data_IF_176905987424
#
_entry.id   IF_176905987424
#
_cell.length_a   1.000
_cell.length_b   1.000
_cell.length_c   1.000
_cell.angle_alpha   90.00
_cell.angle_beta   90.00
_cell.angle_gamma   90.00
#
_symmetry.space_group_name_H-M   'P 1'
#
loop_
_entity.id
_entity.type
_entity.pdbx_description
1 polymer ?
#
# COMPACT_ATOMS: atom_id res chain seq x y z
N UNK A 1 1.02 3.61 -20.50
CA UNK A 1 2.21 2.62 -21.05
C UNK A 1 3.31 2.05 -19.56
N UNK A 2 3.08 1.43 -18.64
CA UNK A 2 3.81 0.38 -18.11
C UNK A 2 3.82 -0.71 -17.86
N UNK A 3 4.55 -1.06 -19.11
CA UNK A 3 4.09 -2.56 -19.75
C UNK A 3 5.22 -3.65 -19.36
N UNK A 4 6.14 -2.92 -19.07
CA UNK A 4 7.56 -3.47 -18.91
C UNK A 4 8.32 -3.93 -17.56
N UNK A 5 7.92 -3.41 -16.38
CA UNK A 5 8.07 -3.87 -15.18
C UNK A 5 7.79 -5.63 -15.05
N UNK A 6 9.35 -6.63 -15.17
CA UNK A 6 8.92 -8.29 -15.14
C UNK A 6 8.00 -7.76 -13.68
N UNK A 7 7.10 -8.81 -13.15
CA UNK A 7 6.42 -9.27 -12.15
C UNK A 7 7.68 -9.39 -11.49
N UNK A 8 8.27 -9.12 -10.82
CA UNK A 8 8.76 -9.59 -9.34
C UNK A 8 8.09 -9.71 -8.60
N UNK A 9 6.88 -10.72 -8.86
CA UNK A 9 6.17 -11.86 -8.09
C UNK A 9 7.08 -12.28 -7.13
N UNK A 10 7.87 -11.66 -5.89
CA UNK A 10 8.07 -12.92 -4.74
C UNK A 10 6.83 -13.59 -4.47
N UNK A 11 6.99 -14.79 -5.49
CA UNK A 11 6.10 -15.56 -6.00
C UNK A 11 4.71 -15.87 -4.53
N UNK A 12 5.22 -15.78 -3.45
CA UNK A 12 3.77 -15.57 -2.14
C UNK A 12 3.06 -14.32 -1.84
N UNK A 13 3.19 -13.29 -2.54
CA UNK A 13 1.75 -12.23 -2.87
C UNK A 13 0.89 -12.54 -3.31
N UNK A 14 0.62 -13.65 -3.98
CA UNK A 14 -0.68 -13.35 -4.83
C UNK A 14 -1.43 -14.93 -4.40
N UNK A 15 -1.51 -15.54 -3.29
CA UNK A 15 -2.30 -16.46 -2.88
C UNK A 15 -2.67 -16.46 -1.37
N UNK A 16 -2.42 -15.30 -1.17
CA UNK A 16 -3.08 -15.12 0.49
C UNK A 16 -4.40 -14.43 0.11
N UNK A 17 -5.56 -14.50 1.04
CA UNK A 17 -6.62 -13.66 1.12
C UNK A 17 -5.30 -12.10 1.85
N UNK A 18 -6.41 -10.85 1.07
CA UNK A 18 -6.00 -9.67 0.95
C UNK A 18 -6.23 -9.32 2.70
N UNK A 19 -5.29 -9.38 3.36
CA UNK A 19 -5.24 -9.15 5.00
C UNK A 19 -4.27 -8.55 5.06
N UNK A 20 -4.27 -7.74 6.07
CA UNK A 20 -3.30 -7.09 7.41
C UNK A 20 -2.36 -7.71 7.59
N UNK A 21 -2.28 -9.15 8.26
CA UNK A 21 -1.12 -10.22 8.34
C UNK A 21 -0.57 -10.34 7.08
N UNK A 22 -1.30 -10.36 5.57
CA UNK A 22 -0.24 -10.81 4.45
C UNK A 22 0.61 -9.23 4.50
N UNK A 23 0.42 -8.10 4.72
CA UNK A 23 1.78 -7.03 4.89
C UNK A 23 2.62 -7.18 6.25
N UNK A 24 2.32 -7.80 6.97
CA UNK A 24 3.05 -8.25 8.25
C UNK A 24 3.90 -9.23 7.81
N UNK A 25 3.61 -10.15 7.14
CA UNK A 25 4.29 -11.38 6.84
C UNK A 25 5.42 -10.95 6.22
N UNK A 26 4.97 -10.12 4.85
CA UNK A 26 5.63 -9.23 4.04
C UNK A 26 7.18 -8.67 4.59
N UNK A 27 6.64 -8.22 5.33
CA UNK A 27 7.78 -7.06 6.05
C UNK A 27 8.44 -7.93 6.63
N UNK A 28 8.47 -8.56 7.55
CA UNK A 28 8.66 -9.20 8.67
C UNK A 28 9.60 -10.31 8.00
N UNK A 29 9.45 -10.57 6.35
CA UNK A 29 10.60 -11.33 5.46
C UNK A 29 11.55 -9.78 4.64
N UNK A 30 11.32 -9.20 4.68
CA UNK A 30 12.58 -8.05 4.50
C UNK A 30 11.54 -7.43 3.07
N UNK A 31 10.90 -7.44 2.94
CA UNK A 31 9.85 -7.08 1.35
C UNK A 31 10.27 -5.76 1.40
N UNK A 32 10.86 -5.04 0.50
CA UNK A 32 10.96 -3.21 0.14
C UNK A 32 9.87 -3.13 -0.71
N UNK A 33 9.14 -3.43 -1.27
CA UNK A 33 8.01 -3.31 -2.57
C UNK A 33 6.85 -3.55 -2.13
N UNK A 34 5.74 -3.00 -2.23
CA UNK A 34 4.54 -3.49 -1.47
C UNK A 34 3.58 -2.70 -2.93
N UNK A 35 2.73 -4.17 -3.54
CA UNK A 35 1.89 -3.11 -4.55
C UNK A 35 0.27 -3.01 -3.83
N UNK A 36 -0.57 -1.72 -3.62
CA UNK A 36 -1.36 -1.32 -3.41
C UNK A 36 -2.29 -1.18 -4.63
N UNK A 37 -3.58 -2.14 -4.88
CA UNK A 37 -4.81 -1.62 -5.76
C UNK A 37 -5.87 -0.56 -4.88
N UNK A 38 -5.94 0.76 -4.95
CA UNK A 38 -6.79 1.62 -4.66
C UNK A 38 -8.08 1.25 -5.42
N UNK A 39 -9.32 1.13 -4.60
CA UNK A 39 -10.38 1.48 -5.11
C UNK A 39 -11.45 2.60 -4.21
N UNK A 40 -12.90 3.19 -4.71
CA UNK A 40 -13.52 3.60 -4.20
C UNK A 40 -14.59 3.14 -3.24
N UNK A 41 -14.38 3.43 -1.81
CA UNK A 41 -15.06 2.53 -0.93
C UNK A 41 -15.99 3.39 -0.24
N UNK A 42 -16.87 2.79 0.87
CA UNK A 42 -18.11 3.92 1.24
C UNK A 42 -17.40 4.95 2.73
N UNK A 43 -18.19 6.21 2.54
CA UNK A 43 -17.78 6.86 3.35
C UNK A 43 -16.78 7.61 2.99
N UNK A 44 -16.29 7.93 1.72
CA UNK A 44 -15.22 8.75 1.61
C UNK A 44 -13.70 7.76 1.88
N UNK A 45 -13.89 6.60 2.15
CA UNK A 45 -13.02 5.42 2.69
C UNK A 45 -12.27 5.00 1.40
N UNK A 46 -10.97 4.94 1.19
CA UNK A 46 -10.50 4.04 -0.22
C UNK A 46 -10.11 2.75 0.89
N UNK A 47 -10.60 1.85 -0.19
CA UNK A 47 -10.31 0.44 0.07
C UNK A 47 -9.25 -0.59 -0.89
N UNK A 48 -8.53 -1.27 -0.57
CA UNK A 48 -7.71 -2.40 -1.32
C UNK A 48 -8.24 -3.39 -2.16
N UNK A 49 -7.79 -4.02 -2.90
CA UNK A 49 -8.25 -5.22 -3.61
C UNK A 49 -6.96 -6.24 -3.95
N UNK A 50 -6.53 -7.11 -3.46
CA UNK A 50 -5.51 -7.48 -4.11
C UNK A 50 -5.76 -8.91 -4.98
N UNK A 51 -6.62 -8.64 -5.87
CA UNK A 51 -6.89 -9.61 -6.81
C UNK A 51 -7.71 -10.97 -6.66
N UNK A 52 -8.31 -10.89 -5.02
CA UNK A 52 -9.00 -11.59 -5.17
C UNK A 52 -10.62 -11.50 -4.52
N UNK A 53 -11.78 -11.79 -4.83
CA UNK A 53 -13.13 -11.74 -5.01
C UNK A 53 -13.37 -11.30 -4.09
N UNK A 54 -13.28 -11.46 -2.77
CA UNK A 54 -13.71 -12.17 -1.51
C UNK A 54 -12.89 -10.64 -0.31
N UNK A 55 -11.96 -10.27 -0.46
CA UNK A 55 -11.01 -9.44 0.21
C UNK A 55 -10.74 -7.77 -0.07
N UNK A 56 -11.85 -7.32 1.01
CA UNK A 56 -11.36 -5.59 1.19
C UNK A 56 -11.07 -4.94 1.86
N UNK A 57 -9.91 -4.31 1.91
CA UNK A 57 -9.12 -4.03 3.59
C UNK A 57 -9.22 -2.79 3.44
N UNK A 58 -9.16 -1.76 4.24
CA UNK A 58 -9.12 -0.47 4.45
C UNK A 58 -7.80 -0.16 4.44
N UNK A 59 -7.64 1.12 3.41
CA UNK A 59 -6.35 1.61 2.91
C UNK A 59 -5.84 2.13 3.88
N UNK A 60 -6.40 2.52 4.99
CA UNK A 60 -5.90 3.50 6.03
C UNK A 60 -5.55 2.49 6.95
N UNK A 61 -6.54 0.94 6.98
CA UNK A 61 -5.63 0.19 8.07
C UNK A 61 -4.27 -0.56 7.48
N UNK A 62 -4.41 -0.78 6.14
CA UNK A 62 -3.15 -1.11 5.62
C UNK A 62 -2.06 -0.04 5.82
N UNK A 63 -1.97 0.99 5.98
CA UNK A 63 -1.11 2.38 5.69
C UNK A 63 -0.57 2.02 6.92
N UNK A 64 -1.68 1.78 7.86
CA UNK A 64 -1.33 1.95 9.44
C UNK A 64 0.26 0.81 9.67
N UNK A 65 -0.49 -0.38 9.11
CA UNK A 65 0.07 -1.81 9.29
C UNK A 65 1.70 -1.37 8.60
N UNK A 66 1.74 -0.77 7.70
CA UNK A 66 3.24 -0.41 6.60
C UNK A 66 3.81 0.34 7.60
N UNK A 67 3.24 1.03 7.84
CA UNK A 67 4.03 2.32 8.61
C UNK A 67 4.88 1.94 10.09
N UNK A 68 3.94 0.79 10.88
CA UNK A 68 4.40 0.07 12.35
C UNK A 68 5.29 -0.77 11.80
N UNK A 69 5.11 -1.86 10.32
CA UNK A 69 6.12 -3.06 10.04
C UNK A 69 7.15 -2.15 9.43
N UNK A 70 7.38 -1.41 8.29
CA UNK A 70 7.98 -1.43 7.21
C UNK A 70 9.45 -0.70 7.48
N UNK A 71 10.05 -0.74 8.85
CA UNK A 71 11.50 -0.61 8.98
C UNK A 71 11.82 -1.85 10.51
N UNK A 72 11.46 -2.85 10.71
CA UNK A 72 11.35 -3.65 11.76
C UNK A 72 12.75 -4.57 11.27
N UNK A 73 12.72 -4.67 10.28
CA UNK A 73 13.95 -5.89 9.90
C UNK A 73 15.11 -4.79 8.88
N UNK A 74 14.80 -3.63 8.82
CA UNK A 74 15.49 -2.47 8.19
C UNK A 74 15.30 -1.77 8.06
N UNK A 75 16.11 -0.07 7.58
CA UNK A 75 16.42 1.36 7.46
C UNK A 75 16.32 1.50 6.09
N UNK A 76 16.50 0.06 5.40
CA UNK A 76 15.99 0.83 3.54
C UNK A 76 14.98 1.31 3.03
N UNK A 77 14.86 2.24 2.27
CA UNK A 77 13.56 2.63 1.80
C UNK A 77 12.40 1.60 1.31
N UNK A 78 11.16 1.95 2.14
CA UNK A 78 10.15 1.35 1.24
C UNK A 78 9.49 1.70 0.28
N UNK A 79 9.20 1.05 -0.64
CA UNK A 79 8.55 1.58 -2.06
C UNK A 79 6.94 0.95 -2.20
N UNK A 80 6.11 1.54 -2.34
CA UNK A 80 4.88 1.42 -2.26
C UNK A 80 4.38 1.89 -4.03
N UNK A 81 3.97 0.78 -4.51
CA UNK A 81 3.38 0.75 -5.82
C UNK A 81 2.13 0.84 -5.91
N UNK A 82 1.34 2.27 -6.01
CA UNK A 82 0.20 2.42 -6.04
C UNK A 82 -0.41 2.09 -7.36
N UNK A 83 -1.72 1.58 -7.52
CA UNK A 83 -2.90 1.76 -8.89
C UNK A 83 -3.90 2.02 -8.29
N UNK A 84 -4.63 3.64 -8.82
CA UNK A 84 -5.39 3.91 -7.97
C UNK A 84 -6.52 3.95 -8.98
N UNK A 85 -7.92 3.44 -8.69
CA UNK A 85 -8.87 3.47 -9.08
C UNK A 85 -9.85 4.09 -8.81
N UNK A 86 -9.72 5.22 -7.97
CA UNK A 86 -10.46 6.53 -7.32
C UNK A 86 -11.04 7.23 -7.96
N UNK A 87 -12.46 7.84 -7.51
CA UNK A 87 -12.31 9.24 -7.54
C UNK A 87 -11.86 10.71 -7.12
N UNK A 88 -11.71 11.94 -7.78
CA UNK A 88 -11.37 12.47 -7.45
C UNK A 88 -11.06 12.83 -5.73
N UNK A 89 -12.39 13.01 -5.31
CA UNK A 89 -12.76 12.96 -3.41
C UNK A 89 -11.90 12.04 -3.02
N UNK A 90 -11.65 10.74 -3.31
CA UNK A 90 -10.87 9.79 -2.77
C UNK A 90 -9.82 9.32 -3.08
N UNK A 91 -9.28 10.19 -4.05
CA UNK A 91 -7.52 10.38 -4.48
C UNK A 91 -6.61 11.44 -3.35
N UNK A 92 -7.77 12.49 -3.22
CA UNK A 92 -7.43 13.49 -2.26
C UNK A 92 -7.08 12.82 -0.86
N UNK A 93 -8.66 11.84 -0.79
CA UNK A 93 -8.60 11.26 0.80
C UNK A 93 -7.03 10.04 1.09
N UNK A 94 -6.28 9.77 -0.25
CA UNK A 94 -5.54 8.98 -0.39
C UNK A 94 -4.27 9.61 0.12
N UNK A 95 -3.92 11.00 -0.39
CA UNK A 95 -2.90 11.58 -0.36
C UNK A 95 -3.02 12.16 1.33
N UNK A 96 -4.19 12.43 2.22
CA UNK A 96 -4.28 12.50 3.01
C UNK A 96 -3.73 11.59 3.98
N UNK A 97 -4.31 10.77 3.70
CA UNK A 97 -3.69 9.67 4.62
C UNK A 97 -2.27 9.04 4.76
N UNK A 98 -1.85 9.39 3.40
CA UNK A 98 -0.46 9.05 3.16
C UNK A 98 0.38 10.17 4.04
N UNK A 99 -0.03 11.39 4.05
CA UNK A 99 0.63 12.32 4.93
C UNK A 99 0.53 11.83 6.24
N UNK A 100 -0.72 12.03 6.42
CA UNK A 100 -0.93 11.58 7.89
C UNK A 100 -0.47 10.35 8.85
N UNK A 101 -0.63 9.46 8.09
CA UNK A 101 -0.05 8.04 8.91
C UNK A 101 2.01 7.55 8.72
N UNK A 102 1.96 8.39 7.48
CA UNK A 102 3.74 8.14 7.62
C UNK A 102 4.72 9.45 7.90
N UNK A 103 3.54 10.53 8.36
CA UNK A 103 4.15 11.39 8.52
C UNK A 103 5.92 12.03 7.37
N UNK A 104 6.79 12.13 8.63
CA UNK A 104 8.56 12.39 8.18
C UNK A 104 8.79 11.39 7.73
N UNK A 105 8.23 9.71 7.71
CA UNK A 105 8.68 8.91 7.15
C UNK A 105 8.41 8.95 5.50
N UNK A 106 7.17 9.72 4.93
CA UNK A 106 7.20 9.58 3.70
C UNK A 106 8.09 10.76 3.29
N UNK A 107 8.70 10.17 1.60
CA UNK A 107 9.36 11.09 1.49
C UNK A 107 8.67 11.92 0.33
N UNK A 108 8.41 13.48 0.27
CA UNK A 108 8.09 14.40 -0.08
C UNK A 108 9.32 15.14 -0.75
N UNK A 109 9.33 15.25 -2.10
CA UNK A 109 10.28 16.33 -2.60
C UNK A 109 10.05 17.37 -2.48
N UNK A 110 11.04 18.24 -1.83
CA UNK A 110 10.82 19.90 -1.81
C UNK A 110 10.93 20.64 -3.27
N UNK A 111 9.31 21.04 -3.65
CA UNK A 111 9.10 21.86 -4.61
C UNK A 111 9.66 23.26 -3.95
N UNK A 112 11.32 23.36 -4.02
CA UNK A 112 11.21 24.86 -3.91
C UNK A 112 10.92 25.90 -4.73
#
# INVERSE_FOLDING_TARGET
MCSYAPRFLLADQLKGPSSVEGFIHALKRGCRCLELHCFDGPDDQPLIHNGTLTSRISLSEALQVISNYGFEKTNYPLILCMEIQCSISQQERIAQLLIEIFGEKLFLNHVS
#
